data_IF_968322822729
#
_entry.id   IF_968322822729
#
_cell.length_a   1.000
_cell.length_b   1.000
_cell.length_c   1.000
_cell.angle_alpha   90.00
_cell.angle_beta   90.00
_cell.angle_gamma   90.00
#
_symmetry.space_group_name_H-M   'P 1'
#
loop_
_entity.id
_entity.type
_entity.pdbx_description
1 polymer ?
#
# COMPACT_ATOMS: atom_id res chain seq x y z
N UNK A 1 -2.95 -19.83 -14.98
CA UNK A 1 -3.47 -17.88 -14.96
C UNK A 1 -3.35 -17.46 -13.66
N UNK A 2 -4.61 -18.53 -12.68
CA UNK A 2 -4.54 -18.07 -11.37
C UNK A 2 -3.61 -17.69 -10.34
N UNK A 3 -2.12 -18.76 -10.48
CA UNK A 3 -1.12 -18.03 -9.40
C UNK A 3 -0.26 -16.55 -10.00
N UNK A 4 -0.44 -16.23 -11.25
CA UNK A 4 -0.66 -14.94 -11.88
C UNK A 4 -1.30 -13.48 -11.17
N UNK A 5 -2.54 -13.93 -11.30
CA UNK A 5 -3.39 -12.89 -10.53
C UNK A 5 -3.01 -12.83 -8.90
N UNK A 6 -2.87 -14.06 -8.57
CA UNK A 6 -3.19 -14.07 -6.73
C UNK A 6 -1.56 -13.38 -6.07
N UNK A 7 -0.79 -13.52 -7.73
CA UNK A 7 0.52 -12.58 -7.20
C UNK A 7 0.30 -11.65 -7.47
N UNK A 8 -0.35 -10.65 -8.47
CA UNK A 8 -0.46 -9.56 -8.58
C UNK A 8 -1.55 -8.53 -7.23
N UNK A 9 -2.48 -9.52 -7.56
CA UNK A 9 -3.54 -9.20 -5.90
C UNK A 9 -2.59 -8.65 -4.55
N UNK A 10 -1.66 -9.51 -4.57
CA UNK A 10 -1.05 -9.55 -3.31
C UNK A 10 0.27 -8.66 -3.20
N UNK A 11 1.11 -8.47 -4.38
CA UNK A 11 2.08 -7.45 -4.79
C UNK A 11 1.56 -6.05 -4.74
N UNK A 12 0.60 -5.73 -5.29
CA UNK A 12 -0.02 -4.47 -5.58
C UNK A 12 -0.41 -4.10 -4.22
N UNK A 13 -1.92 -5.00 -3.29
CA UNK A 13 -1.92 -4.72 -2.00
C UNK A 13 -0.80 -3.95 -0.97
N UNK A 14 0.13 -5.18 -1.26
CA UNK A 14 1.59 -5.00 -0.26
C UNK A 14 2.37 -3.50 -0.68
N UNK A 15 2.19 -3.11 -1.90
CA UNK A 15 2.76 -2.24 -2.37
C UNK A 15 2.01 -0.79 -2.06
N UNK A 16 0.45 -1.05 -2.70
CA UNK A 16 -0.46 0.42 -1.61
C UNK A 16 -0.09 0.44 -0.21
N UNK A 17 0.29 -0.57 0.80
CA UNK A 17 0.08 -0.15 2.19
C UNK A 17 1.28 0.57 1.99
N UNK A 18 2.28 -0.28 1.44
CA UNK A 18 3.94 0.51 1.78
C UNK A 18 3.59 1.68 1.94
N UNK A 19 3.01 2.63 0.54
CA UNK A 19 2.95 3.77 0.15
C UNK A 19 2.08 4.89 1.25
N UNK A 20 1.05 3.96 1.65
CA UNK A 20 0.02 4.48 2.81
C UNK A 20 0.56 4.48 3.91
N UNK A 21 1.73 3.71 4.02
CA UNK A 21 2.99 4.07 5.29
C UNK A 21 3.86 4.77 5.47
N UNK A 22 4.27 4.90 4.26
CA UNK A 22 5.71 5.44 4.44
C UNK A 22 5.87 6.91 3.32
N UNK A 23 4.47 6.97 2.86
CA UNK A 23 4.69 8.20 2.04
C UNK A 23 3.45 9.19 2.52
N UNK A 24 2.65 8.73 3.24
CA UNK A 24 1.19 9.73 4.05
C UNK A 24 1.54 10.57 4.13
N UNK A 25 0.83 11.65 4.37
CA UNK A 25 1.25 13.02 5.00
C UNK A 25 1.28 13.27 6.38
N UNK A 26 2.01 13.08 7.28
CA UNK A 26 2.52 13.39 8.77
C UNK A 26 1.14 14.16 8.94
N UNK A 27 0.68 13.77 10.44
CA UNK A 27 -0.44 14.13 10.68
C UNK A 27 0.03 15.58 11.07
N UNK A 28 -0.90 16.67 11.27
CA UNK A 28 -0.45 18.30 11.66
C UNK A 28 -1.06 18.15 12.91
N UNK A 29 -0.47 18.66 13.84
CA UNK A 29 -0.99 19.13 15.13
C UNK A 29 -1.94 20.25 14.90
N UNK A 30 -2.68 20.59 15.49
CA UNK A 30 -4.07 21.70 15.04
C UNK A 30 -3.63 22.52 16.60
N UNK A 31 -3.22 24.12 16.59
CA UNK A 31 -2.66 24.17 18.37
C UNK A 31 -4.28 24.71 18.56
#
# INVERSE_FOLDING_TARGET
MEALVYTFLLVGTLGIIFFAIFFREPPRIIK
#
